data_IF_738912112442
#
_entry.id   IF_738912112442
#
_cell.length_a   1.000
_cell.length_b   1.000
_cell.length_c   1.000
_cell.angle_alpha   90.00
_cell.angle_beta   90.00
_cell.angle_gamma   90.00
#
_symmetry.space_group_name_H-M   'P 1'
#
loop_
_entity.id
_entity.type
_entity.pdbx_description
1 polymer ?
#
# COMPACT_ATOMS: atom_id res chain seq x y z
N UNK A 1 20.33 -40.98 25.62
CA UNK A 1 21.07 -39.19 24.69
C UNK A 1 20.00 -38.60 24.25
N UNK A 2 19.38 -37.72 24.72
CA UNK A 2 18.48 -37.05 24.26
C UNK A 2 18.27 -35.66 24.98
N UNK A 3 19.47 -34.51 24.37
CA UNK A 3 19.42 -33.36 24.92
C UNK A 3 19.84 -32.13 24.11
N UNK A 4 20.36 -32.55 23.34
CA UNK A 4 20.92 -31.35 21.66
C UNK A 4 19.42 -31.24 20.59
N UNK A 5 18.53 -31.92 20.71
CA UNK A 5 17.26 -31.83 19.73
C UNK A 5 16.71 -30.66 19.66
N UNK A 6 16.47 -30.37 21.09
CA UNK A 6 16.20 -28.63 21.45
C UNK A 6 16.60 -27.43 20.39
N UNK A 7 17.87 -27.46 20.42
CA UNK A 7 19.11 -26.03 20.16
C UNK A 7 19.06 -25.86 18.51
N UNK A 8 18.28 -26.86 17.60
CA UNK A 8 18.20 -26.73 16.71
C UNK A 8 17.01 -26.14 15.58
N UNK A 9 16.14 -26.49 16.50
CA UNK A 9 14.19 -25.27 16.21
C UNK A 9 14.61 -24.35 16.11
N UNK A 10 15.50 -23.39 16.81
CA UNK A 10 15.14 -21.88 17.27
C UNK A 10 16.15 -20.85 16.22
N UNK A 11 16.86 -21.25 14.85
CA UNK A 11 17.59 -20.80 14.05
C UNK A 11 17.21 -20.00 12.80
N UNK A 12 15.49 -20.34 12.53
CA UNK A 12 14.93 -19.84 11.62
C UNK A 12 13.79 -18.92 11.74
N UNK A 13 14.13 -17.95 12.63
CA UNK A 13 13.23 -16.80 13.16
C UNK A 13 14.26 -15.93 11.78
N UNK A 14 13.73 -16.23 10.56
CA UNK A 14 14.78 -15.43 9.44
C UNK A 14 13.68 -14.01 9.32
N UNK A 15 14.44 -13.02 9.87
CA UNK A 15 13.78 -11.84 10.32
C UNK A 15 13.68 -10.86 8.70
N UNK A 16 12.47 -11.54 7.50
CA UNK A 16 12.21 -10.60 7.08
C UNK A 16 12.30 -9.23 7.73
N UNK A 17 13.26 -8.34 7.51
CA UNK A 17 13.33 -7.42 7.90
C UNK A 17 13.28 -6.56 6.38
N UNK A 18 11.71 -6.62 5.97
CA UNK A 18 11.57 -6.11 4.61
C UNK A 18 12.14 -4.61 4.86
N UNK A 19 13.15 -4.02 4.52
CA UNK A 19 14.03 -2.77 4.18
C UNK A 19 12.51 -2.35 2.87
N UNK A 20 11.95 -1.23 3.74
CA UNK A 20 10.90 -0.24 3.28
C UNK A 20 11.86 0.51 2.60
N UNK A 21 11.46 0.02 1.10
CA UNK A 21 12.33 1.16 0.05
C UNK A 21 11.58 2.46 -0.05
N UNK A 22 12.07 3.30 -0.18
CA UNK A 22 11.21 4.88 -0.13
C UNK A 22 10.41 4.79 -1.33
N UNK A 23 9.63 5.34 -1.65
CA UNK A 23 9.03 5.24 -2.76
C UNK A 23 9.74 6.51 -4.13
N UNK A 24 10.07 6.11 -4.40
CA UNK A 24 10.61 7.23 -5.61
C UNK A 24 9.81 6.68 -6.96
N UNK A 25 9.39 7.98 -6.84
CA UNK A 25 7.83 8.59 -7.29
C UNK A 25 8.41 8.55 -8.95
N UNK A 26 9.98 8.51 -9.59
CA UNK A 26 10.27 8.73 -10.29
C UNK A 26 9.99 7.13 -11.27
N UNK A 27 10.09 6.08 -10.09
CA UNK A 27 9.69 4.86 -11.04
C UNK A 27 8.38 4.71 -11.30
N UNK A 28 7.80 5.14 -10.71
CA UNK A 28 5.76 5.16 -11.00
C UNK A 28 6.03 5.00 -12.20
N UNK A 29 5.04 4.26 -12.88
CA UNK A 29 4.59 4.43 -14.02
C UNK A 29 3.26 3.90 -14.48
N UNK A 30 2.30 4.92 -15.14
CA UNK A 30 1.13 4.44 -15.46
C UNK A 30 0.93 3.28 -16.46
N UNK A 31 -0.06 2.11 -15.81
CA UNK A 31 -0.39 1.31 -16.86
C UNK A 31 0.48 -0.30 -15.66
N UNK A 32 1.40 0.24 -14.36
CA UNK A 32 1.54 -0.44 -13.92
C UNK A 32 0.93 -1.95 -13.23
N UNK A 33 0.98 -3.16 -12.87
CA UNK A 33 0.48 -4.08 -12.15
C UNK A 33 0.59 -3.62 -10.72
N UNK A 34 -0.32 -3.73 -9.48
CA UNK A 34 -0.16 -3.62 -8.62
C UNK A 34 0.92 -4.81 -7.97
N UNK A 35 1.28 -5.94 -8.58
CA UNK A 35 2.56 -6.57 -7.90
C UNK A 35 3.75 -6.12 -8.08
N UNK A 36 3.33 -5.26 -9.95
CA UNK A 36 5.17 -4.50 -9.65
C UNK A 36 5.61 -3.63 -9.32
N UNK A 37 4.14 -2.55 -8.46
CA UNK A 37 4.61 -1.65 -7.54
C UNK A 37 4.77 -2.64 -6.45
N UNK A 38 4.31 -3.51 -6.12
CA UNK A 38 4.96 -4.00 -4.95
C UNK A 38 6.28 -4.85 -4.77
N UNK A 39 6.39 -5.48 -5.80
CA UNK A 39 8.21 -5.89 -6.43
C UNK A 39 8.78 -4.63 -5.94
N UNK A 40 8.53 -3.57 -6.70
CA UNK A 40 9.62 -2.41 -6.58
C UNK A 40 9.47 -1.58 -5.16
N UNK A 41 8.36 -1.47 -4.66
CA UNK A 41 8.46 -1.20 -3.37
C UNK A 41 7.78 -0.89 -1.64
N UNK A 42 7.60 -2.60 -2.24
CA UNK A 42 7.28 -3.40 -1.37
C UNK A 42 5.38 -2.98 -1.04
N UNK A 43 5.05 -3.66 0.53
CA UNK A 43 3.44 -3.91 0.24
C UNK A 43 3.29 -2.77 0.56
N UNK A 44 1.60 -1.94 0.49
CA UNK A 44 1.42 -0.46 0.90
C UNK A 44 1.34 -0.14 1.93
N UNK A 45 1.49 0.79 2.91
CA UNK A 45 1.31 0.77 4.13
C UNK A 45 -0.25 0.42 4.82
N UNK A 46 -1.21 1.39 3.90
CA UNK A 46 -2.88 1.06 4.07
C UNK A 46 -3.34 1.24 2.87
N UNK A 47 -4.81 0.10 2.82
CA UNK A 47 -5.27 0.26 1.77
C UNK A 47 -6.16 1.23 2.27
N UNK A 48 -6.65 2.47 1.30
CA UNK A 48 -7.70 3.15 1.36
C UNK A 48 -9.15 3.22 1.18
N UNK A 49 -9.55 2.58 0.30
CA UNK A 49 -10.38 2.00 -0.42
C UNK A 49 -10.18 0.78 -1.14
N UNK A 50 -11.17 0.09 -1.17
CA UNK A 50 -11.74 -1.11 -2.52
C UNK A 50 -13.13 -1.07 -2.71
N UNK A 51 -13.16 -1.16 -3.57
CA UNK A 51 -14.78 -1.01 -4.15
C UNK A 51 -14.71 -1.18 -5.94
N UNK A 52 -15.81 -2.16 -6.21
CA UNK A 52 -16.45 -2.45 -7.51
C UNK A 52 -17.26 -1.25 -7.79
N UNK A 53 -16.76 -0.72 -9.04
CA UNK A 53 -17.49 0.11 -9.77
C UNK A 53 -18.07 -0.35 -11.53
N UNK A 54 -19.33 -0.42 -10.95
CA UNK A 54 -19.85 -1.70 -12.54
C UNK A 54 -19.02 -2.95 -12.46
N UNK A 55 -17.94 -2.90 -13.63
CA UNK A 55 -17.20 -3.97 -13.83
C UNK A 55 -15.99 -3.55 -13.46
N UNK A 56 -15.24 -2.84 -12.84
CA UNK A 56 -14.44 -2.39 -12.50
C UNK A 56 -13.53 -2.25 -11.23
N UNK A 57 -12.82 -2.98 -10.53
CA UNK A 57 -12.41 -2.85 -9.10
C UNK A 57 -11.41 -1.40 -9.42
N UNK A 58 -11.75 -0.68 -8.22
CA UNK A 58 -10.50 0.36 -7.83
C UNK A 58 -10.31 0.45 -6.69
N UNK A 59 -9.19 0.44 -6.54
CA UNK A 59 -8.65 0.39 -5.35
C UNK A 59 -7.25 1.53 -5.52
N UNK A 60 -7.63 2.39 -3.90
CA UNK A 60 -6.98 3.27 -3.35
C UNK A 60 -5.68 3.00 -2.38
N UNK A 61 -4.97 2.86 -2.64
CA UNK A 61 -3.59 2.73 -1.37
C UNK A 61 -2.61 3.73 -1.59
N UNK A 62 -2.37 3.58 -0.12
CA UNK A 62 -1.05 4.51 0.43
C UNK A 62 0.43 3.88 0.93
N UNK A 63 1.21 4.53 0.42
CA UNK A 63 2.35 4.55 0.62
C UNK A 63 3.34 6.06 1.50
N UNK A 64 3.98 5.68 2.08
CA UNK A 64 5.20 6.58 3.09
C UNK A 64 5.98 5.99 2.16
N UNK A 65 6.42 7.50 1.60
CA UNK A 65 8.03 7.73 1.48
C UNK A 65 8.51 8.67 2.81
N UNK A 66 9.60 8.61 3.13
CA UNK A 66 10.22 9.08 4.41
C UNK A 66 10.76 10.51 3.71
N UNK A 67 11.16 10.72 2.41
CA UNK A 67 11.51 11.56 2.22
C UNK A 67 10.68 12.57 1.76
N UNK A 68 9.58 12.27 1.40
CA UNK A 68 8.64 13.24 0.55
C UNK A 68 7.18 13.06 0.63
N UNK A 69 6.97 12.24 1.76
CA UNK A 69 5.26 11.94 2.68
C UNK A 69 4.44 10.89 2.04
N UNK A 70 3.41 11.13 2.39
CA UNK A 70 2.45 9.95 2.07
C UNK A 70 1.78 9.84 0.50
N UNK A 71 2.20 9.12 -0.40
CA UNK A 71 1.48 8.84 -1.67
C UNK A 71 0.04 8.26 -1.66
N UNK A 72 -0.43 8.57 -2.90
CA UNK A 72 -1.94 7.61 -2.69
C UNK A 72 -1.60 7.21 -4.11
N UNK A 73 -1.69 6.07 -4.26
CA UNK A 73 -2.25 5.71 -5.42
C UNK A 73 -3.18 4.90 -6.04
N UNK A 74 -3.48 4.94 -7.05
CA UNK A 74 -5.04 4.31 -7.69
C UNK A 74 -4.95 3.49 -8.76
N UNK A 75 -5.90 2.45 -8.17
CA UNK A 75 -5.70 1.23 -9.32
C UNK A 75 -7.08 0.63 -9.46
N UNK A 76 -7.12 0.52 -11.23
CA UNK A 76 -8.32 0.32 -12.06
C UNK A 76 -7.96 -0.86 -12.51
N UNK A 77 -8.57 -2.07 -12.10
CA UNK A 77 -8.53 -3.27 -12.77
C UNK A 77 -7.08 -4.07 -12.40
N UNK A 78 -6.00 -3.67 -11.51
CA UNK A 78 -4.51 -3.76 -10.60
C UNK A 78 -4.11 -3.11 -11.67
N UNK A 79 -4.48 -1.75 -12.39
CA UNK A 79 -3.51 -0.99 -13.04
C UNK A 79 -3.32 0.00 -12.93
N UNK A 80 -2.02 0.58 -12.39
CA UNK A 80 -1.99 1.66 -11.92
C UNK A 80 -2.73 2.71 -12.18
N UNK A 81 -3.31 3.77 -12.31
CA UNK A 81 -4.18 4.75 -13.13
C UNK A 81 -3.63 6.50 -12.89
N UNK A 82 -3.27 6.04 -11.24
CA UNK A 82 -3.25 7.76 -11.04
C UNK A 82 -2.16 7.35 -9.76
N UNK A 83 -1.46 8.35 -9.49
CA UNK A 83 -0.68 8.40 -8.32
C UNK A 83 -0.64 9.64 -7.81
N UNK A 84 -0.29 10.24 -6.84
CA UNK A 84 -0.66 11.73 -6.30
C UNK A 84 0.28 11.57 -4.93
N UNK A 85 1.13 12.67 -4.25
CA UNK A 85 0.85 13.09 -2.95
C UNK A 85 -0.21 13.40 -1.99
N UNK A 86 -0.53 12.87 -1.35
CA UNK A 86 -1.24 12.91 -0.07
C UNK A 86 -1.05 13.99 0.28
N UNK A 87 -1.91 15.27 0.07
CA UNK A 87 -2.55 16.31 0.95
C UNK A 87 -2.58 15.73 2.56
N UNK A 88 -1.91 16.32 3.28
CA UNK A 88 -1.97 16.03 4.82
C UNK A 88 -2.92 16.53 5.44
N UNK A 89 -4.06 16.70 4.49
CA UNK A 89 -5.46 17.19 5.40
C UNK A 89 -6.32 15.96 5.97
N UNK A 90 -6.48 15.41 7.22
CA UNK A 90 -7.62 14.74 7.28
C UNK A 90 -8.84 15.54 6.64
N UNK A 91 -9.27 14.76 5.83
CA UNK A 91 -10.61 14.94 5.09
C UNK A 91 -11.42 14.23 6.29
N UNK A 92 -11.65 14.85 7.51
CA UNK A 92 -12.96 14.60 7.80
C UNK A 92 -14.09 14.09 6.82
N UNK A 93 -14.71 13.16 7.06
CA UNK A 93 -15.95 13.45 6.59
C UNK A 93 -16.83 14.25 7.02
N UNK A 94 -17.38 15.16 6.74
CA UNK A 94 -18.85 15.91 6.74
C UNK A 94 -19.85 15.16 5.62
N UNK A 95 -20.24 13.88 6.21
CA UNK A 95 -21.42 13.31 5.85
C UNK A 95 -22.31 14.30 6.43
N UNK A 96 -22.60 15.25 5.61
CA UNK A 96 -23.90 16.09 6.18
C UNK A 96 -25.10 16.00 4.70
N UNK A 97 -26.10 15.22 5.46
CA UNK A 97 -27.25 14.68 5.23
C UNK A 97 -27.88 16.00 4.91
N UNK A 98 -28.73 16.04 3.28
CA UNK A 98 -29.43 17.09 3.00
C UNK A 98 -30.97 17.16 3.87
N UNK A 99 -31.11 18.22 4.71
CA UNK A 99 -32.42 18.36 5.33
C UNK A 99 -33.03 18.64 4.55
N UNK A 100 -34.36 18.15 3.83
CA UNK A 100 -35.53 18.39 3.32
C UNK A 100 -36.46 19.00 3.87
N UNK A 101 -36.42 20.11 3.26
CA UNK A 101 -37.87 20.71 4.25
C UNK A 101 -39.08 20.75 3.14
#
# INVERSE_FOLDING_TARGET
MSKYIYIAIITIFISACASKKSLDSSKLSLGMTRSEVEKVFGKPDRVLHAQIEGRQLIETVEYTDPQNGLYKLIFENHKLVEYKLSDNKRETHHHNIPRKK
#
